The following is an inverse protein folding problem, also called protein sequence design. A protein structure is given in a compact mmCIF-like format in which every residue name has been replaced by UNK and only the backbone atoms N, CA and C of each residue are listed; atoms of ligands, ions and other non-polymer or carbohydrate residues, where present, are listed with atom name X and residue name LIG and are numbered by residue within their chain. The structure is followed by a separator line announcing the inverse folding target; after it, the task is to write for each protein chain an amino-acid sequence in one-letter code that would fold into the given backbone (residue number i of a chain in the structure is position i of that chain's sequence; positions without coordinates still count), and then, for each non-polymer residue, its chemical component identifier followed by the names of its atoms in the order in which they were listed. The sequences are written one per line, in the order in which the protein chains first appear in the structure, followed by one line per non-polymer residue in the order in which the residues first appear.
data_IF_724058761380
#
_entry.id   IF_724058761380
#
_cell.length_a   1.000
_cell.length_b   1.000
_cell.length_c   1.000
_cell.angle_alpha   90.00
_cell.angle_beta   90.00
_cell.angle_gamma   90.00
#
_symmetry.space_group_name_H-M   'P 1'
#
loop_
_entity.id
_entity.type
_entity.pdbx_description
1 polymer ?
#
# COMPACT_ATOMS: atom_id res chain seq x y z
N UNK A 1 -2.36 -3.89 -0.82
CA UNK A 1 -1.33 -3.13 -2.27
C UNK A 1 -2.39 -3.03 -2.66
N UNK A 2 -2.38 -1.50 -3.69
CA UNK A 2 -2.64 -1.87 -4.72
C UNK A 2 -1.91 -2.34 -6.02
N UNK A 3 -2.76 -3.35 -7.16
CA UNK A 3 -2.04 -3.56 -7.96
C UNK A 3 -3.19 -3.15 -9.62
N UNK A 4 -2.22 -3.77 -10.50
CA UNK A 4 -3.79 -3.29 -12.01
C UNK A 4 -4.26 -4.50 -11.43
N UNK A 5 -5.72 -4.04 -12.96
CA UNK A 5 -6.46 -5.21 -13.22
C UNK A 5 -6.39 -6.82 -13.14
N UNK A 6 -5.41 -6.88 -14.12
CA UNK A 6 -4.56 -8.39 -14.17
C UNK A 6 -4.51 -8.71 -13.40
N UNK A 7 -3.33 -8.36 -12.78
CA UNK A 7 -2.75 -8.89 -10.92
C UNK A 7 -3.83 -9.00 -9.63
N UNK A 8 -5.10 -8.34 -9.71
CA UNK A 8 -6.09 -8.50 -9.02
C UNK A 8 -7.10 -9.64 -9.29
N UNK A 9 -7.28 -9.95 -10.93
CA UNK A 9 -8.13 -11.25 -11.62
C UNK A 9 -7.53 -12.37 -11.51
N UNK A 10 -5.82 -12.43 -11.37
CA UNK A 10 -4.82 -13.84 -11.28
C UNK A 10 -4.88 -14.22 -9.72
N UNK A 11 -4.80 -13.05 -8.51
CA UNK A 11 -4.89 -14.03 -7.40
C UNK A 11 -5.87 -14.43 -6.96
N UNK A 12 -7.08 -14.07 -7.14
CA UNK A 12 -8.33 -14.83 -7.83
C UNK A 12 -8.86 -15.77 -7.39
N UNK A 13 -7.66 -16.38 -8.41
CA UNK A 13 -7.71 -17.81 -8.68
C UNK A 13 -6.42 -18.72 -8.06
N UNK A 14 -7.09 -19.95 -7.92
CA UNK A 14 -6.13 -20.58 -7.39
C UNK A 14 -4.36 -20.69 -7.64
N UNK A 15 -3.73 -20.93 -6.76
CA UNK A 15 -3.84 -21.41 -5.70
C UNK A 15 -4.51 -20.48 -4.77
N UNK A 16 -4.29 -19.16 -5.09
CA UNK A 16 -4.29 -18.08 -4.24
C UNK A 16 -5.47 -17.32 -3.67
N UNK A 17 -6.43 -17.65 -4.09
CA UNK A 17 -8.31 -17.42 -4.19
C UNK A 17 -8.69 -17.55 -2.51
N UNK A 18 -7.69 -18.25 -1.85
CA UNK A 18 -7.81 -18.29 -0.59
C UNK A 18 -6.93 -17.55 0.35
N UNK A 19 -6.23 -16.67 -0.13
CA UNK A 19 -4.30 -16.35 0.92
C UNK A 19 -5.14 -14.76 0.70
N UNK A 20 -6.08 -14.23 0.29
CA UNK A 20 -6.30 -12.62 0.08
C UNK A 20 -7.50 -12.66 0.53
N UNK A 21 -8.17 -10.88 1.07
CA UNK A 21 -9.30 -10.04 1.10
C UNK A 21 -9.49 -9.60 -0.06
N UNK A 22 -10.06 -9.43 -1.15
CA UNK A 22 -10.54 -8.98 -2.16
C UNK A 22 -11.01 -7.30 -2.36
N UNK A 23 -10.43 -6.53 -2.48
CA UNK A 23 -11.33 -5.12 -2.16
C UNK A 23 -11.42 -4.80 -3.53
N UNK A 24 -12.93 -4.43 -3.89
CA UNK A 24 -12.93 -3.76 -5.67
C UNK A 24 -12.62 -2.56 -5.42
N UNK A 25 -12.26 -1.55 -6.45
CA UNK A 25 -12.22 -0.01 -6.88
C UNK A 25 -13.53 -0.10 -6.21
N UNK A 26 -13.47 1.08 -5.56
CA UNK A 26 -14.54 2.11 -5.26
C UNK A 26 -15.47 2.59 -6.27
N UNK A 27 -14.99 3.16 -7.76
CA UNK A 27 -15.40 3.00 -9.04
C UNK A 27 -14.87 2.66 -10.04
N UNK A 28 -15.66 1.05 -10.59
CA UNK A 28 -14.95 0.85 -11.97
C UNK A 28 -14.65 1.26 -13.12
N UNK A 29 -13.47 0.83 -13.86
CA UNK A 29 -12.76 1.48 -14.77
C UNK A 29 -12.52 0.82 -15.99
N UNK A 30 -13.52 0.97 -17.11
CA UNK A 30 -13.64 0.24 -18.41
C UNK A 30 -12.07 -0.27 -18.71
N UNK A 31 -11.83 -0.96 -19.15
CA UNK A 31 -10.43 -1.55 -19.88
C UNK A 31 -10.25 -1.16 -21.09
N UNK A 32 -10.88 -0.65 -21.78
CA UNK A 32 -10.32 0.34 -23.10
C UNK A 32 -10.18 1.99 -22.81
N UNK A 33 -11.01 2.34 -21.27
CA UNK A 33 -10.21 3.54 -20.54
C UNK A 33 -9.36 3.40 -19.61
N UNK A 34 -9.07 2.32 -19.08
CA UNK A 34 -7.73 2.00 -18.37
C UNK A 34 -6.40 2.35 -18.57
N UNK A 35 -5.69 3.27 -17.95
CA UNK A 35 -4.73 3.58 -18.15
C UNK A 35 -3.56 2.42 -17.97
N UNK A 36 -2.87 2.54 -19.20
CA UNK A 36 -1.79 1.07 -18.47
C UNK A 36 -0.83 1.09 -17.39
N UNK A 37 -0.87 0.55 -16.37
CA UNK A 37 0.06 0.05 -15.15
C UNK A 37 1.50 0.29 -15.31
N UNK A 38 1.91 0.83 -14.50
CA UNK A 38 3.47 0.45 -14.81
C UNK A 38 4.17 -0.44 -13.70
N UNK A 39 4.12 -1.71 -14.21
CA UNK A 39 4.28 -2.64 -13.41
C UNK A 39 5.77 -3.27 -13.36
N UNK A 40 6.21 -1.96 -13.74
CA UNK A 40 7.97 -2.44 -13.31
C UNK A 40 8.74 -1.59 -12.61
N UNK A 41 8.08 -0.50 -12.05
CA UNK A 41 8.61 0.68 -10.98
C UNK A 41 8.40 -0.04 -9.50
N UNK A 42 9.35 -1.12 -9.40
CA UNK A 42 9.59 -1.59 -8.03
C UNK A 42 10.73 -0.30 -7.47
N UNK A 43 10.40 0.97 -7.41
CA UNK A 43 11.86 1.96 -7.21
C UNK A 43 11.43 2.62 -5.74
N UNK A 44 12.34 2.32 -4.85
CA UNK A 44 12.01 3.18 -3.81
C UNK A 44 11.85 4.23 -4.00
N UNK A 45 10.77 4.67 -3.14
CA UNK A 45 9.93 5.89 -3.77
C UNK A 45 10.81 6.50 -2.20
N UNK A 46 10.81 8.16 -2.78
CA UNK A 46 11.16 9.00 -1.63
C UNK A 46 9.90 8.93 -0.78
N UNK A 47 10.26 9.46 0.53
CA UNK A 47 9.26 9.28 1.66
C UNK A 47 8.10 10.84 1.51
N UNK A 48 8.66 11.38 0.51
CA UNK A 48 7.87 13.08 0.18
C UNK A 48 7.05 12.88 -0.88
N UNK A 49 6.83 11.63 -1.43
CA UNK A 49 6.38 10.91 -2.67
C UNK A 49 4.65 10.38 -2.11
N UNK A 50 4.99 10.03 -0.65
CA UNK A 50 3.84 9.72 0.14
C UNK A 50 3.31 10.38 0.76
N UNK A 51 4.38 11.49 1.92
CA UNK A 51 4.08 12.30 2.60
C UNK A 51 3.79 14.00 2.25
N UNK A 52 4.08 13.93 1.26
CA UNK A 52 3.92 15.55 0.65
C UNK A 52 5.55 15.99 0.91
N UNK A 53 5.59 17.15 -0.27
CA UNK A 53 7.47 17.83 -0.35
C UNK A 53 7.91 18.50 1.27
N UNK A 54 6.48 18.79 1.66
CA UNK A 54 6.84 19.96 2.93
C UNK A 54 6.32 19.04 4.06
N UNK A 55 6.27 17.68 4.20
CA UNK A 55 6.06 17.05 5.20
C UNK A 55 7.33 16.90 6.25
N UNK A 56 7.27 17.64 7.21
CA UNK A 56 8.63 17.57 7.88
C UNK A 56 8.22 17.51 9.59
N UNK A 57 6.80 17.11 10.02
CA UNK A 57 6.28 16.75 11.51
C UNK A 57 7.11 15.30 11.64
N UNK A 58 7.43 16.01 13.32
CA UNK A 58 8.51 14.63 13.63
C UNK A 58 7.29 14.96 14.74
N UNK A 59 6.11 13.71 15.22
CA UNK A 59 5.86 14.02 16.56
C UNK A 59 6.63 12.87 17.36
N UNK A 60 6.38 13.84 18.83
CA UNK A 60 7.25 12.43 19.78
C UNK A 60 6.61 11.42 20.27
N UNK A 61 7.62 10.01 20.43
CA UNK A 61 6.76 9.08 20.14
C UNK A 61 6.09 9.36 21.43
N UNK A 62 5.13 8.43 21.92
CA UNK A 62 4.00 8.16 22.93
C UNK A 62 5.12 7.40 24.11
N UNK A 63 5.40 8.61 25.43
CA UNK A 63 6.19 8.29 26.38
C UNK A 63 6.21 6.81 26.65
N UNK A 64 4.72 6.08 26.91
CA UNK A 64 4.43 4.66 27.36
C UNK A 64 4.97 3.43 26.21
N UNK A 65 4.96 3.56 25.05
CA UNK A 65 5.53 2.41 24.55
C UNK A 65 6.90 1.94 24.87
N UNK A 66 7.69 2.37 24.51
CA UNK A 66 9.38 2.22 24.07
C UNK A 66 10.34 3.25 24.73
N UNK A 67 10.12 3.62 25.83
CA UNK A 67 10.80 4.10 27.01
C UNK A 67 11.61 3.67 27.49
N UNK A 68 12.80 4.25 28.21
CA UNK A 68 13.83 3.49 29.22
C UNK A 68 12.93 2.95 30.55
N UNK A 69 11.73 3.84 30.51
CA UNK A 69 10.65 3.05 31.82
C UNK A 69 9.79 2.57 31.71
N UNK A 70 9.76 1.96 30.13
CA UNK A 70 8.39 1.13 29.61
C UNK A 70 9.45 -0.72 29.65
N UNK A 71 8.70 -1.55 30.07
CA UNK A 71 9.08 -2.74 29.96
C UNK A 71 8.71 -3.79 29.15
N UNK A 72 8.21 -2.96 27.72
CA UNK A 72 8.09 -3.30 26.54
C UNK A 72 9.47 -3.72 26.12
N UNK A 73 9.72 -4.67 26.18
CA UNK A 73 11.24 -5.51 25.49
C UNK A 73 11.43 -7.09 26.54
#
# INVERSE_FOLDING_TARGET
MAVCDKTFRLLQRAPYSSMFEFIAPRREIPLDQAAPFQCRRARIRHPQETKGEDYHATTAAPSSCCGPDSQCC
#
